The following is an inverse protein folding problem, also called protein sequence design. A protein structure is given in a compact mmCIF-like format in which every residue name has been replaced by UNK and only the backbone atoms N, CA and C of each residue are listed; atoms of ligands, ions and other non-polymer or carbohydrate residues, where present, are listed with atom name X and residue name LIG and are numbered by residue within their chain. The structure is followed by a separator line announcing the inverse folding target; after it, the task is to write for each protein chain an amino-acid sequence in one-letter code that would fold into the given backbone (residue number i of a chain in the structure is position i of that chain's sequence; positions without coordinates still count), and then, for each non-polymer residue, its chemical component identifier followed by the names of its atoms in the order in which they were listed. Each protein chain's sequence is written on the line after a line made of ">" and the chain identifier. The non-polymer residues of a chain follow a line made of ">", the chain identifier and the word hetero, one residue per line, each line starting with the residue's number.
data_IF_665241235563
#
_entry.id   IF_665241235563
#
_cell.length_a   1.000
_cell.length_b   1.000
_cell.length_c   1.000
_cell.angle_alpha   90.00
_cell.angle_beta   90.00
_cell.angle_gamma   90.00
#
_symmetry.space_group_name_H-M   'P 1'
#
loop_
_entity.id
_entity.type
_entity.pdbx_description
1 polymer ?
#
# COMPACT_ATOMS: atom_id res chain seq x y z
N UNK A 1 83.38 -28.98 -66.15
CA UNK A 1 82.40 -30.18 -66.01
C UNK A 1 80.65 -29.69 -65.46
N UNK A 2 80.04 -29.54 -66.25
CA UNK A 2 78.86 -28.84 -66.12
C UNK A 2 77.51 -30.03 -65.96
N UNK A 3 76.50 -29.20 -65.11
CA UNK A 3 75.38 -30.06 -65.00
C UNK A 3 74.13 -28.99 -65.03
N UNK A 4 73.00 -29.00 -66.23
CA UNK A 4 72.30 -28.18 -66.29
C UNK A 4 71.01 -28.93 -65.42
N UNK A 5 70.45 -28.46 -64.62
CA UNK A 5 69.58 -28.41 -63.86
C UNK A 5 68.34 -27.92 -64.48
N UNK A 6 67.22 -28.94 -64.54
CA UNK A 6 65.86 -28.49 -65.73
C UNK A 6 64.62 -28.14 -64.47
N UNK A 7 64.31 -26.86 -64.81
CA UNK A 7 63.16 -26.44 -63.87
C UNK A 7 61.96 -27.35 -64.09
N UNK A 8 61.30 -27.97 -63.79
CA UNK A 8 59.73 -28.39 -63.64
C UNK A 8 58.82 -27.58 -63.31
N UNK A 9 57.68 -26.82 -63.84
CA UNK A 9 56.84 -26.01 -63.09
C UNK A 9 55.54 -27.27 -62.55
N UNK A 10 55.11 -27.13 -61.47
CA UNK A 10 53.82 -27.91 -61.00
C UNK A 10 52.95 -27.22 -61.86
N UNK A 11 51.58 -28.15 -61.73
CA UNK A 11 49.89 -27.40 -61.91
C UNK A 11 49.37 -26.80 -61.04
N UNK A 12 48.81 -25.42 -61.11
CA UNK A 12 47.88 -25.28 -60.57
C UNK A 12 46.73 -25.77 -60.03
N UNK A 13 46.92 -26.26 -58.70
CA UNK A 13 45.50 -26.67 -58.27
C UNK A 13 44.40 -25.62 -57.86
N UNK A 14 42.91 -26.17 -58.71
CA UNK A 14 42.14 -25.18 -58.44
C UNK A 14 41.27 -25.92 -57.16
N UNK A 15 41.59 -25.31 -55.92
CA UNK A 15 40.79 -25.69 -55.00
C UNK A 15 39.77 -24.72 -54.66
N UNK A 16 38.59 -25.24 -55.25
CA UNK A 16 37.29 -24.58 -54.99
C UNK A 16 36.80 -24.06 -53.53
N UNK A 17 36.79 -23.10 -53.30
CA UNK A 17 36.11 -22.87 -51.87
C UNK A 17 35.42 -22.70 -51.66
N UNK A 18 34.76 -23.55 -50.94
CA UNK A 18 33.35 -23.62 -50.00
C UNK A 18 33.20 -22.52 -49.71
N UNK A 19 31.68 -21.69 -49.51
CA UNK A 19 31.30 -20.99 -49.10
C UNK A 19 30.71 -21.58 -48.21
N UNK A 20 31.22 -21.41 -46.83
CA UNK A 20 30.41 -22.09 -45.47
C UNK A 20 29.52 -20.71 -45.64
N UNK A 21 28.19 -21.07 -45.27
CA UNK A 21 27.08 -19.87 -44.81
C UNK A 21 27.49 -20.01 -43.28
N UNK A 22 27.80 -18.66 -42.67
CA UNK A 22 28.13 -18.42 -41.44
C UNK A 22 26.53 -17.70 -41.28
N UNK A 23 26.07 -18.85 -40.42
CA UNK A 23 24.52 -18.82 -39.54
C UNK A 23 24.53 -17.84 -38.64
N UNK A 24 24.07 -16.17 -38.47
CA UNK A 24 23.93 -15.28 -37.70
C UNK A 24 23.01 -15.16 -36.59
N UNK A 25 23.57 -16.58 -36.07
CA UNK A 25 22.59 -16.52 -34.41
C UNK A 25 22.03 -15.34 -34.00
N UNK A 26 21.15 -14.86 -34.72
CA UNK A 26 20.33 -13.38 -33.85
C UNK A 26 19.85 -13.91 -32.33
N UNK A 27 20.69 -13.73 -31.16
CA UNK A 27 20.10 -13.97 -29.72
C UNK A 27 19.30 -12.44 -29.71
N UNK A 28 17.85 -12.97 -30.05
CA UNK A 28 17.10 -11.36 -29.53
C UNK A 28 17.04 -11.70 -28.06
N UNK A 29 17.82 -10.94 -27.53
CA UNK A 29 17.78 -10.40 -25.92
C UNK A 29 16.20 -9.87 -25.86
N UNK A 30 15.13 -10.93 -25.73
CA UNK A 30 14.57 -9.77 -24.62
C UNK A 30 14.52 -8.78 -24.08
N UNK A 31 14.17 -7.25 -24.21
CA UNK A 31 14.87 -6.62 -22.64
C UNK A 31 14.36 -7.08 -21.49
N UNK A 32 14.58 -6.87 -20.58
CA UNK A 32 14.59 -7.46 -19.14
C UNK A 32 13.54 -7.35 -18.28
N UNK A 33 12.79 -5.80 -18.90
CA UNK A 33 11.62 -5.52 -18.81
C UNK A 33 10.76 -6.05 -19.01
N UNK A 34 10.34 -6.62 -20.18
CA UNK A 34 9.31 -7.50 -20.83
C UNK A 34 9.38 -8.90 -20.10
N UNK A 35 10.31 -9.51 -19.67
CA UNK A 35 10.68 -10.52 -18.69
C UNK A 35 10.09 -10.32 -17.23
N UNK A 36 10.14 -8.78 -16.37
CA UNK A 36 9.68 -8.90 -14.88
C UNK A 36 8.33 -8.63 -15.44
N UNK A 37 7.69 -8.04 -16.47
CA UNK A 37 6.36 -7.73 -15.94
C UNK A 37 5.78 -9.04 -16.54
N UNK A 38 5.96 -9.88 -17.32
CA UNK A 38 5.91 -11.45 -17.55
C UNK A 38 5.92 -12.32 -16.63
N UNK A 39 6.65 -12.13 -15.34
CA UNK A 39 6.80 -12.73 -14.33
C UNK A 39 6.00 -12.24 -13.32
N UNK A 40 6.13 -10.83 -12.73
CA UNK A 40 4.41 -10.49 -12.06
C UNK A 40 3.17 -10.49 -12.71
N UNK A 41 2.55 -10.87 -13.59
CA UNK A 41 1.57 -11.18 -14.40
C UNK A 41 1.26 -12.57 -13.45
N UNK A 42 2.36 -13.74 -14.25
CA UNK A 42 2.67 -15.20 -13.68
C UNK A 42 2.25 -15.29 -12.10
N UNK A 43 3.04 -14.49 -11.23
CA UNK A 43 3.03 -14.55 -9.57
C UNK A 43 1.40 -13.99 -9.08
N UNK A 44 1.04 -12.90 -9.85
CA UNK A 44 -0.36 -12.50 -9.78
C UNK A 44 -1.55 -13.47 -10.31
N UNK A 45 -1.52 -14.16 -10.79
CA UNK A 45 -2.06 -15.22 -11.50
C UNK A 45 -2.36 -16.51 -10.48
N UNK A 46 -1.11 -16.68 -10.04
CA UNK A 46 -0.54 -17.95 -8.86
C UNK A 46 -1.42 -17.36 -7.65
N UNK A 47 -1.28 -16.57 -7.37
CA UNK A 47 -1.93 -15.68 -6.05
C UNK A 47 -3.34 -15.13 -5.77
N UNK A 48 -3.37 -14.85 -6.97
CA UNK A 48 -4.89 -14.92 -7.33
C UNK A 48 -6.01 -16.27 -7.25
N UNK A 49 -5.06 -17.53 -7.73
CA UNK A 49 -5.95 -18.51 -8.26
C UNK A 49 -5.51 -19.03 -6.47
N UNK A 50 -4.86 -18.49 -5.89
CA UNK A 50 -4.06 -19.32 -3.93
C UNK A 50 -5.55 -18.49 -3.09
N UNK A 51 -5.97 -17.26 -3.79
CA UNK A 51 -6.66 -16.48 -2.84
C UNK A 51 -8.19 -16.69 -2.74
N UNK A 52 -8.75 -17.44 -4.12
CA UNK A 52 -9.92 -18.13 -4.54
C UNK A 52 -10.45 -18.18 -5.93
N UNK A 53 -9.16 -17.66 -6.99
CA UNK A 53 -9.72 -17.71 -8.45
C UNK A 53 -10.17 -16.44 -8.94
N UNK A 54 -9.31 -16.28 -10.24
CA UNK A 54 -10.45 -15.47 -11.19
C UNK A 54 -11.64 -15.17 -10.75
N UNK A 55 -12.45 -16.26 -11.20
CA UNK A 55 -13.59 -16.45 -11.29
C UNK A 55 -14.87 -15.89 -10.14
N UNK A 56 -14.24 -16.34 -8.73
CA UNK A 56 -14.52 -16.17 -7.61
C UNK A 56 -14.07 -14.49 -7.46
N UNK A 57 -13.11 -13.68 -7.60
CA UNK A 57 -12.72 -12.24 -7.16
C UNK A 57 -13.29 -11.85 -8.52
N UNK A 58 -13.50 -11.88 -9.80
CA UNK A 58 -14.30 -11.44 -10.40
C UNK A 58 -16.07 -10.82 -9.76
N UNK A 59 -16.50 -11.82 -8.80
CA UNK A 59 -17.91 -11.77 -8.79
C UNK A 59 -18.08 -11.10 -7.51
N UNK A 60 -17.11 -10.47 -6.96
CA UNK A 60 -17.17 -9.57 -5.94
C UNK A 60 -17.34 -8.05 -5.88
N UNK A 61 -18.46 -7.66 -5.70
CA UNK A 61 -18.93 -6.34 -5.92
C UNK A 61 -18.96 -5.52 -4.64
N UNK A 62 -18.20 -6.08 -3.40
CA UNK A 62 -18.48 -5.29 -2.36
C UNK A 62 -18.19 -6.16 -1.33
N UNK A 63 -17.44 -5.73 -0.13
CA UNK A 63 -17.23 -6.38 1.31
C UNK A 63 -17.50 -5.46 2.25
N UNK A 64 -17.60 -6.19 3.38
CA UNK A 64 -17.51 -5.85 4.77
C UNK A 64 -17.02 -6.54 5.30
N UNK A 65 -16.03 -5.79 6.59
CA UNK A 65 -15.02 -6.27 7.03
C UNK A 65 -15.27 -5.94 8.68
N UNK A 66 -15.26 -6.97 9.73
CA UNK A 66 -15.62 -6.02 11.17
C UNK A 66 -14.51 -6.85 12.21
N UNK A 67 -14.18 -6.07 13.11
CA UNK A 67 -13.25 -6.43 14.12
C UNK A 67 -12.80 -5.54 15.16
N UNK A 68 -11.70 -5.54 15.57
CA UNK A 68 -11.26 -4.90 16.80
C UNK A 68 -9.84 -4.72 16.21
N UNK A 69 -9.47 -3.28 16.77
CA UNK A 69 -8.25 -2.95 16.46
C UNK A 69 -7.69 -2.38 17.65
N UNK A 70 -6.41 -2.78 18.11
CA UNK A 70 -5.66 -1.57 18.90
C UNK A 70 -4.24 -0.81 18.05
N UNK A 71 -4.49 -0.12 18.99
CA UNK A 71 -3.37 0.79 17.64
C UNK A 71 -2.28 1.77 19.16
N UNK A 72 -1.42 1.50 19.01
CA UNK A 72 -0.38 2.19 20.15
C UNK A 72 -0.38 3.80 20.07
N UNK A 73 -0.34 4.54 21.14
CA UNK A 73 -0.05 6.06 20.95
C UNK A 73 1.07 5.93 22.25
N UNK A 74 2.22 6.35 21.65
CA UNK A 74 3.02 6.52 23.21
C UNK A 74 3.18 5.45 23.81
N UNK A 75 3.13 6.26 25.01
CA UNK A 75 2.71 4.77 26.42
C UNK A 75 1.39 4.08 26.02
N UNK A 76 0.36 4.80 25.58
CA UNK A 76 -1.22 3.92 25.85
C UNK A 76 -1.40 3.07 24.94
N UNK A 77 -2.15 2.15 24.71
CA UNK A 77 -2.72 1.78 23.83
C UNK A 77 -4.63 2.24 24.03
N UNK A 78 -4.42 2.74 22.66
CA UNK A 78 -6.28 2.45 21.89
C UNK A 78 -6.72 1.60 21.37
N UNK A 79 -8.49 1.28 21.23
CA UNK A 79 -8.51 0.09 21.05
C UNK A 79 -10.12 0.03 20.93
N UNK A 80 -10.79 -0.36 20.19
CA UNK A 80 -11.94 -0.33 20.21
C UNK A 80 -12.47 -1.45 18.73
N UNK A 81 -13.75 -1.00 18.01
CA UNK A 81 -14.30 -2.09 17.13
C UNK A 81 -14.11 -1.15 15.50
N UNK A 82 -14.01 -1.94 14.75
CA UNK A 82 -13.48 -1.38 13.18
C UNK A 82 -14.69 -2.25 12.40
N UNK A 83 -15.17 -0.91 11.34
CA UNK A 83 -16.25 -1.77 10.53
C UNK A 83 -15.30 -1.07 9.23
N UNK A 84 -15.50 -2.19 8.33
CA UNK A 84 -14.75 -1.59 6.64
C UNK A 84 -15.78 -1.87 5.82
N UNK A 85 -16.33 -0.60 5.28
CA UNK A 85 -17.70 -1.04 4.33
C UNK A 85 -16.76 -0.87 2.38
N UNK A 86 -16.95 -1.58 2.05
CA UNK A 86 -16.47 -1.83 0.10
C UNK A 86 -17.64 -1.98 -0.58
N UNK A 87 -17.67 -0.70 -1.32
CA UNK A 87 -18.30 -1.32 -2.44
C UNK A 87 -17.77 -0.74 -4.05
N UNK A 88 -17.44 -2.07 -4.53
CA UNK A 88 -16.81 -1.64 -5.80
C UNK A 88 -17.37 -0.75 -6.84
N UNK A 89 -17.16 0.12 -7.53
CA UNK A 89 -15.46 0.07 -8.28
C UNK A 89 -14.99 1.70 -7.22
N UNK A 90 -15.41 2.12 -6.43
CA UNK A 90 -14.96 3.70 -5.91
C UNK A 90 -15.76 3.99 -4.44
N UNK A 91 -16.01 3.48 -4.05
CA UNK A 91 -17.11 3.40 -2.48
C UNK A 91 -16.11 2.44 -1.25
N UNK A 92 -15.80 3.50 -0.18
CA UNK A 92 -15.14 2.98 0.78
C UNK A 92 -15.72 3.65 1.99
N UNK A 93 -15.71 3.17 3.24
CA UNK A 93 -16.14 3.83 4.38
C UNK A 93 -15.30 2.75 5.34
N UNK A 94 -15.09 3.32 6.23
CA UNK A 94 -14.13 3.07 7.93
C UNK A 94 -14.55 3.75 8.92
N UNK A 95 -15.01 2.82 9.88
CA UNK A 95 -16.08 3.21 11.22
C UNK A 95 -15.21 2.50 12.24
N UNK A 96 -14.31 3.84 12.90
CA UNK A 96 -13.48 3.29 13.91
C UNK A 96 -14.42 3.38 15.09
N UNK A 97 -14.94 2.46 16.04
CA UNK A 97 -15.90 2.91 17.42
C UNK A 97 -14.63 2.84 18.51
N UNK A 98 -14.28 3.74 18.93
CA UNK A 98 -13.12 3.83 20.53
C UNK A 98 -13.84 3.32 21.64
N UNK A 99 -13.16 2.48 22.18
CA UNK A 99 -14.07 2.30 23.65
C UNK A 99 -12.94 3.05 24.43
N UNK A 100 -13.68 4.56 24.48
CA UNK A 100 -13.34 5.42 25.78
C UNK A 100 -13.01 5.22 27.14
N UNK A 101 -12.23 3.67 27.57
CA UNK A 101 -12.54 3.34 29.04
C UNK A 101 -13.40 4.58 30.32
N UNK A 102 -14.55 4.42 30.27
CA UNK A 102 -15.00 5.27 31.54
C UNK A 102 -16.16 6.55 31.11
N UNK A 103 -16.12 6.91 29.44
CA UNK A 103 -16.89 7.80 28.94
C UNK A 103 -18.56 7.52 28.90
N UNK A 104 -19.50 7.91 28.44
CA UNK A 104 -20.95 7.33 28.46
C UNK A 104 -20.87 7.34 26.94
N UNK A 105 -20.16 7.90 25.82
CA UNK A 105 -20.37 7.67 24.55
C UNK A 105 -19.16 7.07 24.01
N UNK A 106 -19.35 6.24 22.71
CA UNK A 106 -18.35 5.77 22.02
C UNK A 106 -17.82 6.72 20.82
N UNK A 107 -16.67 7.01 20.87
CA UNK A 107 -15.97 8.72 19.74
C UNK A 107 -16.19 7.26 18.36
N UNK A 108 -16.98 7.76 17.40
CA UNK A 108 -16.92 7.20 16.04
C UNK A 108 -15.91 8.10 15.64
N UNK A 109 -14.87 7.42 14.72
CA UNK A 109 -13.98 8.25 13.74
C UNK A 109 -14.70 7.11 12.85
N UNK A 110 -14.83 8.20 11.50
CA UNK A 110 -15.29 7.61 10.28
C UNK A 110 -14.63 8.43 8.93
N UNK A 111 -13.80 7.75 7.66
CA UNK A 111 -13.29 8.21 7.05
C UNK A 111 -13.66 7.56 5.71
N UNK A 112 -14.32 8.23 4.68
CA UNK A 112 -14.93 7.89 3.29
C UNK A 112 -14.19 8.25 2.15
N UNK A 113 -14.81 7.36 1.34
CA UNK A 113 -15.07 7.89 0.00
C UNK A 113 -15.87 7.53 -0.99
N UNK A 114 -16.38 8.58 -1.96
CA UNK A 114 -17.73 8.08 -2.55
C UNK A 114 -17.23 8.83 -4.12
N UNK A 115 -16.99 7.73 -5.05
CA UNK A 115 -16.45 8.20 -6.31
C UNK A 115 -14.89 8.90 -5.88
N UNK A 116 -14.83 10.92 -6.61
CA UNK A 116 -13.55 11.30 -6.53
C UNK A 116 -13.86 12.38 -5.19
N UNK A 117 -14.94 12.04 -4.49
CA UNK A 117 -15.18 12.68 -2.85
C UNK A 117 -14.88 12.34 -1.54
N UNK A 118 -13.79 12.59 -1.18
CA UNK A 118 -13.29 12.09 0.08
C UNK A 118 -13.60 12.94 1.16
N UNK A 119 -14.31 12.50 2.14
CA UNK A 119 -14.28 13.33 4.15
C UNK A 119 -14.35 12.18 5.01
N UNK A 120 -13.89 12.86 6.25
CA UNK A 120 -13.57 12.39 7.33
C UNK A 120 -14.71 12.95 8.22
N UNK A 121 -15.24 12.33 9.28
CA UNK A 121 -16.02 12.83 10.45
C UNK A 121 -15.43 12.24 11.38
N UNK A 122 -16.18 12.89 13.02
CA UNK A 122 -15.72 12.59 14.24
C UNK A 122 -17.45 12.58 14.86
N UNK A 123 -18.16 11.62 15.29
CA UNK A 123 -19.14 11.54 16.30
C UNK A 123 -18.93 11.35 17.74
N UNK A 124 -19.58 12.11 18.81
CA UNK A 124 -19.32 11.83 20.17
C UNK A 124 -18.10 12.48 21.35
N UNK A 125 -18.37 13.75 20.81
CA UNK A 125 -17.75 14.93 21.60
C UNK A 125 -16.40 15.17 22.08
N UNK A 126 -15.49 15.69 21.50
CA UNK A 126 -14.11 16.10 21.93
C UNK A 126 -13.05 15.73 20.63
N UNK A 127 -13.44 16.08 19.50
CA UNK A 127 -12.91 15.41 18.40
C UNK A 127 -11.21 16.24 18.20
N UNK A 128 -10.39 15.40 18.21
CA UNK A 128 -8.45 15.89 17.66
C UNK A 128 -8.46 16.43 16.24
N UNK A 129 -9.27 17.60 16.71
CA UNK A 129 -9.32 18.21 14.75
C UNK A 129 -7.38 18.08 14.16
N UNK A 130 -7.15 17.24 13.63
CA UNK A 130 -6.03 17.22 12.74
C UNK A 130 -6.25 18.11 12.36
N UNK A 131 -5.47 19.33 12.64
CA UNK A 131 -5.21 20.43 11.77
C UNK A 131 -4.14 20.42 10.44
N UNK A 132 -4.54 19.98 9.36
CA UNK A 132 -3.77 19.58 8.50
C UNK A 132 -3.45 20.79 7.85
N UNK A 133 -2.14 20.97 7.88
CA UNK A 133 -1.64 22.47 7.22
C UNK A 133 -0.63 21.86 6.00
N UNK A 134 -1.32 22.68 4.60
CA UNK A 134 -0.69 22.50 3.87
C UNK A 134 0.49 23.30 3.28
N UNK A 135 1.14 23.03 1.95
CA UNK A 135 2.67 23.11 1.21
C UNK A 135 3.17 24.88 2.71
N UNK A 136 4.23 24.79 3.04
CA UNK A 136 4.45 26.14 3.50
C UNK A 136 3.96 26.29 4.48
N UNK A 137 3.47 25.74 5.27
CA UNK A 137 3.01 26.22 6.51
C UNK A 137 1.53 26.96 6.99
N UNK A 138 0.65 27.29 5.78
CA UNK A 138 -0.45 28.10 5.47
C UNK A 138 -1.48 27.19 5.99
N UNK A 139 -2.82 27.81 5.89
CA UNK A 139 -3.76 26.51 6.05
C UNK A 139 -4.03 26.25 4.69
N UNK A 140 -4.47 24.95 4.90
CA UNK A 140 -4.64 24.43 3.07
C UNK A 140 -6.10 24.74 2.81
N UNK A 141 -6.25 25.51 1.37
CA UNK A 141 -7.85 25.53 1.14
C UNK A 141 -8.75 24.52 1.18
N UNK A 142 -9.69 24.59 1.56
CA UNK A 142 -10.94 23.32 1.27
C UNK A 142 -11.00 22.49 0.26
N UNK A 143 -10.59 23.03 -1.08
CA UNK A 143 -10.15 22.09 -1.77
C UNK A 143 -8.97 21.22 -2.25
N UNK A 144 -7.97 22.34 -1.33
CA UNK A 144 -6.75 21.36 -1.29
C UNK A 144 -6.64 20.47 -0.45
N UNK A 145 -6.85 20.52 0.81
CA UNK A 145 -7.64 19.32 1.84
C UNK A 145 -8.79 18.24 1.28
N UNK A 146 -9.82 18.31 0.61
CA UNK A 146 -10.36 17.83 -0.20
C UNK A 146 -9.28 16.56 -1.09
N UNK A 147 -8.30 17.15 -1.98
CA UNK A 147 -7.87 16.91 -2.92
C UNK A 147 -6.84 15.52 -1.98
N UNK A 148 -6.47 16.25 -0.85
CA UNK A 148 -4.97 15.74 -0.26
C UNK A 148 -5.96 14.13 0.51
N UNK A 149 -6.91 14.81 1.27
CA UNK A 149 -7.58 13.58 1.76
C UNK A 149 -8.36 12.57 0.91
N UNK A 150 -8.81 12.98 -0.09
CA UNK A 150 -9.26 11.85 -1.56
C UNK A 150 -8.02 10.98 -2.32
N UNK A 151 -6.63 11.51 -2.15
CA UNK A 151 -4.91 10.72 -2.69
C UNK A 151 -5.11 9.81 -1.01
N UNK A 152 -5.22 10.19 -0.06
CA UNK A 152 -5.06 9.19 0.92
C UNK A 152 -5.76 8.07 1.45
N UNK A 153 -7.29 8.30 0.95
CA UNK A 153 -8.56 7.69 1.60
C UNK A 153 -8.27 6.62 0.06
N UNK A 154 -8.06 7.15 -1.47
CA UNK A 154 -7.79 6.25 -2.32
C UNK A 154 -6.67 5.54 -2.30
N UNK A 155 -5.65 5.54 -1.68
CA UNK A 155 -3.97 4.85 -1.63
C UNK A 155 -4.65 3.90 -0.34
N UNK A 156 -5.31 4.21 0.86
CA UNK A 156 -5.51 3.18 1.79
C UNK A 156 -6.58 2.43 1.29
N UNK A 157 -7.60 2.59 0.85
CA UNK A 157 -8.06 1.59 0.21
C UNK A 157 -7.72 0.55 -1.00
N UNK A 158 -7.00 1.18 -2.21
CA UNK A 158 -5.85 0.42 -2.81
C UNK A 158 -5.21 -0.37 -1.79
N UNK A 159 -4.70 -0.18 -0.71
CA UNK A 159 -3.76 -1.17 0.12
C UNK A 159 -4.81 -2.64 0.65
N UNK A 160 -6.17 -1.78 1.05
CA UNK A 160 -6.95 -2.87 1.84
C UNK A 160 -7.05 -3.94 0.16
N UNK A 161 -7.67 -3.27 -0.75
CA UNK A 161 -7.92 -4.09 -1.69
C UNK A 161 -7.14 -5.24 -2.46
N UNK A 162 -5.67 -4.71 -2.46
CA UNK A 162 -4.44 -5.45 -2.27
C UNK A 162 -4.16 -6.28 -1.24
N UNK A 163 -4.19 -6.09 -0.29
CA UNK A 163 -4.25 -6.98 1.09
C UNK A 163 -5.24 -8.22 1.25
N UNK A 164 -6.58 -7.92 0.23
CA UNK A 164 -7.48 -8.93 0.73
C UNK A 164 -8.14 -9.69 -0.80
N UNK A 165 -7.91 -9.15 -1.75
CA UNK A 165 -8.69 -9.44 -3.09
C UNK A 165 -7.31 -9.24 -3.89
N UNK A 166 -6.71 -8.82 -4.10
CA UNK A 166 -5.87 -8.57 -4.61
C UNK A 166 -5.74 -7.50 -5.99
N UNK A 167 -6.56 -7.02 -5.86
CA UNK A 167 -7.42 -5.70 -6.79
C UNK A 167 -7.26 -4.43 -6.21
N UNK A 168 -6.36 -3.64 -7.37
CA UNK A 168 -6.54 -2.12 -6.53
C UNK A 168 -7.95 -1.46 -7.03
N UNK A 169 -7.64 -0.18 -6.97
CA UNK A 169 -9.02 1.08 -7.61
C UNK A 169 -8.94 0.67 -8.64
N UNK A 170 -10.04 0.21 -9.48
CA UNK A 170 -10.42 0.30 -10.84
C UNK A 170 -9.44 1.76 -11.26
N UNK A 171 -10.26 2.96 -10.82
CA UNK A 171 -9.74 4.08 -11.48
C UNK A 171 -8.35 4.77 -11.00
N UNK A 172 -7.14 3.55 -10.14
CA UNK A 172 -5.53 4.07 -10.58
C UNK A 172 -5.72 2.64 -11.65
N UNK A 173 -4.93 3.17 -12.57
CA UNK A 173 -4.21 2.76 -14.02
C UNK A 173 -2.53 2.61 -13.23
N UNK A 174 -2.78 0.99 -12.69
CA UNK A 174 -1.52 0.44 -11.83
C UNK A 174 -0.59 -0.51 -12.37
N UNK A 175 0.65 -0.46 -12.78
CA UNK A 175 1.63 -1.28 -13.34
C UNK A 175 2.45 -2.05 -12.27
N UNK A 176 2.47 -3.40 -12.44
CA UNK A 176 2.86 -4.78 -11.76
C UNK A 176 4.57 -4.78 -12.36
N UNK A 177 5.29 -5.11 -11.53
CA UNK A 177 6.95 -5.27 -11.98
C UNK A 177 7.31 -6.04 -10.61
N UNK A 178 8.02 -7.47 -11.25
CA UNK A 178 8.96 -7.98 -10.57
C UNK A 178 9.84 -7.58 -10.27
N UNK A 179 9.92 -7.46 -8.40
CA UNK A 179 11.13 -6.69 -7.64
C UNK A 179 12.11 -7.69 -7.28
N UNK A 180 12.07 -9.18 -7.73
CA UNK A 180 12.96 -10.31 -7.36
C UNK A 180 12.41 -11.34 -5.86
N UNK A 181 13.35 -11.66 -4.87
CA UNK A 181 13.04 -12.67 -3.78
C UNK A 181 13.46 -11.82 -2.94
N UNK A 182 12.60 -11.82 -1.68
CA UNK A 182 13.15 -11.48 -0.44
C UNK A 182 12.32 -12.77 0.26
N UNK A 183 12.69 -12.79 1.80
CA UNK A 183 12.41 -13.27 3.04
C UNK A 183 11.84 -12.57 4.00
N UNK A 184 10.26 -13.11 4.06
CA UNK A 184 9.26 -12.47 5.35
C UNK A 184 9.30 -13.24 6.24
N UNK A 185 9.70 -13.18 7.44
CA UNK A 185 9.72 -14.05 8.59
C UNK A 185 10.79 -15.22 8.24
N UNK A 186 10.09 -16.25 8.68
CA UNK A 186 10.82 -17.77 7.91
C UNK A 186 10.03 -18.26 6.34
N UNK A 187 9.34 -17.32 5.32
CA UNK A 187 9.04 -17.21 4.20
C UNK A 187 9.95 -17.02 2.93
N UNK A 188 10.04 -17.88 2.38
CA UNK A 188 10.53 -17.04 0.98
C UNK A 188 9.35 -16.52 0.03
N UNK A 189 9.80 -15.37 -0.12
CA UNK A 189 8.98 -14.87 -1.24
C UNK A 189 8.98 -14.15 -2.59
N UNK A 190 8.21 -14.24 -3.39
CA UNK A 190 8.04 -13.56 -4.63
C UNK A 190 8.23 -12.13 -4.75
N UNK A 191 8.28 -11.20 -5.12
CA UNK A 191 8.24 -9.01 -4.32
C UNK A 191 7.58 -9.09 -5.63
N UNK A 192 6.57 -8.00 -6.20
CA UNK A 192 6.33 -7.57 -7.00
C UNK A 192 6.14 -5.31 -6.48
N UNK A 193 6.34 -4.79 -6.79
CA UNK A 193 5.99 -3.38 -7.46
C UNK A 193 4.81 -3.05 -7.76
N UNK A 194 3.75 -2.24 -7.50
CA UNK A 194 2.76 -2.13 -7.86
C UNK A 194 2.97 -0.61 -7.18
N UNK A 195 2.78 0.29 -9.08
CA UNK A 195 2.56 1.32 -9.39
C UNK A 195 1.39 2.45 -9.64
N UNK A 196 1.25 3.37 -8.98
CA UNK A 196 -0.25 4.10 -9.95
C UNK A 196 0.52 5.89 -10.46
N UNK A 197 -0.97 6.17 -10.42
CA UNK A 197 -0.98 7.96 -10.66
C UNK A 197 -0.75 8.39 -9.01
N UNK A 198 -0.72 9.93 -8.95
CA UNK A 198 -0.35 10.25 -7.63
C UNK A 198 0.61 10.10 -6.77
N UNK A 199 1.86 9.02 -7.34
CA UNK A 199 2.99 8.56 -6.18
C UNK A 199 2.56 7.39 -6.07
N UNK A 200 1.33 6.76 -5.90
CA UNK A 200 1.09 5.72 -5.40
C UNK A 200 1.91 4.48 -6.06
N UNK A 201 2.53 3.82 -4.67
CA UNK A 201 3.59 2.88 -4.80
C UNK A 201 3.46 1.65 -3.29
N UNK A 202 3.83 0.27 -3.81
CA UNK A 202 3.27 -0.69 -2.89
C UNK A 202 3.82 -1.49 -3.54
N UNK A 203 5.01 -2.68 -2.38
CA UNK A 203 5.25 -3.99 -2.97
C UNK A 203 4.59 -4.61 -1.59
N UNK A 204 4.38 -5.78 -2.72
CA UNK A 204 3.64 -6.72 -2.59
C UNK A 204 4.16 -8.20 -2.16
N UNK A 205 4.37 -8.76 -1.32
CA UNK A 205 5.21 -10.01 -0.62
C UNK A 205 4.32 -11.47 -0.85
N UNK A 206 4.86 -12.27 -1.54
CA UNK A 206 3.79 -13.41 -1.88
C UNK A 206 4.88 -14.84 -1.84
N UNK A 207 4.32 -15.22 -0.94
CA UNK A 207 4.43 -16.93 -0.22
C UNK A 207 4.69 -17.47 -1.80
N UNK A 208 6.16 -18.45 -1.72
CA UNK A 208 6.75 -18.86 -2.64
C UNK A 208 5.93 -20.43 -2.85
N UNK A 209 5.75 -20.49 -1.65
CA UNK A 209 5.00 -22.11 -1.37
C UNK A 209 3.58 -22.06 -1.75
N UNK A 210 2.97 -21.20 -1.20
CA UNK A 210 1.56 -21.25 -0.44
C UNK A 210 0.69 -19.93 -1.98
N UNK A 211 1.64 -19.24 -2.52
CA UNK A 211 1.36 -18.09 -3.52
C UNK A 211 0.57 -16.95 -2.38
N UNK A 212 0.43 -17.15 -1.18
CA UNK A 212 -0.37 -16.13 -0.34
C UNK A 212 0.35 -15.08 -0.24
N UNK A 213 -0.45 -13.49 -0.34
CA UNK A 213 0.00 -12.48 0.21
C UNK A 213 0.26 -12.48 1.61
N UNK A 214 1.71 -11.97 2.07
CA UNK A 214 2.31 -12.23 2.88
C UNK A 214 2.29 -10.73 3.96
N UNK A 215 2.91 -9.99 2.83
CA UNK A 215 3.19 -8.56 3.64
C UNK A 215 2.75 -7.21 2.57
N UNK A 216 2.55 -6.81 2.55
CA UNK A 216 2.58 -5.14 2.01
C UNK A 216 3.29 -3.97 2.46
N UNK A 217 4.39 -3.21 1.34
CA UNK A 217 5.53 -2.25 2.31
C UNK A 217 5.20 -1.33 1.16
N UNK A 218 5.11 0.09 1.87
CA UNK A 218 5.11 1.25 1.09
C UNK A 218 5.99 2.14 1.64
N UNK A 219 6.23 3.83 1.11
CA UNK A 219 6.94 4.37 1.95
C UNK A 219 5.75 5.50 2.28
N UNK A 220 5.94 6.70 3.17
CA UNK A 220 5.21 7.65 3.52
C UNK A 220 5.64 8.37 4.48
N UNK A 221 5.12 9.65 5.01
CA UNK A 221 5.77 10.44 5.97
C UNK A 221 5.64 9.73 7.26
N UNK A 222 6.26 10.18 7.76
CA UNK A 222 6.21 9.70 8.98
C UNK A 222 5.19 10.22 9.98
N UNK A 223 4.21 10.03 10.64
CA UNK A 223 3.25 10.33 11.28
C UNK A 223 3.75 11.41 12.64
N UNK A 224 3.47 12.87 12.59
CA UNK A 224 3.93 13.02 13.82
C UNK A 224 2.97 13.58 14.86
N UNK A 225 3.13 12.97 15.89
CA UNK A 225 2.47 12.73 17.20
C UNK A 225 2.84 13.97 17.95
N UNK A 226 1.92 14.74 17.48
CA UNK A 226 1.77 15.80 17.84
C UNK A 226 1.37 15.81 19.52
N UNK A 227 2.25 15.33 20.33
CA UNK A 227 1.85 15.39 22.13
C UNK A 227 1.36 17.13 22.04
N UNK A 228 -0.25 17.36 22.09
CA UNK A 228 -0.58 18.40 22.70
C UNK A 228 -0.07 17.80 24.29
N UNK A 229 1.33 18.09 24.72
CA UNK A 229 1.04 18.42 26.55
C UNK A 229 0.08 19.32 26.84
N UNK A 230 -1.23 18.92 26.62
CA UNK A 230 -2.06 19.55 28.09
C UNK A 230 -1.12 19.69 28.99
N UNK A 231 -0.87 21.32 29.12
CA UNK A 231 0.16 21.45 30.77
C UNK A 231 -0.66 21.09 31.85
N UNK A 232 -0.14 19.91 32.63
CA UNK A 232 -0.63 19.34 33.66
C UNK A 232 -1.73 20.41 34.55
N UNK A 233 -2.93 19.93 34.82
CA UNK A 233 -4.06 20.86 35.54
C UNK A 233 -3.73 21.58 37.00
N UNK A 234 -2.09 20.99 37.25
CA UNK A 234 -1.14 21.04 38.38
C UNK A 234 -0.56 22.07 38.11
N UNK A 235 -1.00 23.70 37.53
CA UNK A 235 0.24 24.67 37.98
C UNK A 235 0.82 25.60 36.62
N UNK A 236 0.23 24.67 35.23
CA UNK A 236 0.00 26.05 34.25
C UNK A 236 -0.51 27.21 34.35
N UNK A 237 0.20 28.19 34.23
CA UNK A 237 -0.50 29.62 34.16
C UNK A 237 -1.25 30.04 32.68
N UNK A 238 -2.30 30.69 32.29
CA UNK A 238 -2.86 31.20 31.02
C UNK A 238 -1.71 31.71 30.33
N UNK A 239 -0.80 32.41 30.87
CA UNK A 239 1.02 32.93 30.16
C UNK A 239 1.41 31.53 29.86
N UNK A 240 1.77 30.34 30.43
CA UNK A 240 2.13 29.51 30.05
C UNK A 240 1.75 28.38 28.52
N UNK A 241 0.05 28.38 28.87
CA UNK A 241 -0.40 28.12 27.58
C UNK A 241 -0.15 28.90 26.08
N UNK A 242 -0.24 30.37 26.80
CA UNK A 242 -0.46 31.33 25.31
C UNK A 242 1.45 31.11 24.83
N UNK A 243 2.04 31.17 25.35
CA UNK A 243 3.72 31.13 25.19
C UNK A 243 3.64 29.91 24.14
N UNK A 244 3.65 28.29 25.13
CA UNK A 244 3.78 27.19 24.64
C UNK A 244 2.92 27.20 23.29
N UNK A 245 1.53 27.83 22.73
CA UNK A 245 0.58 28.11 22.03
C UNK A 245 1.53 28.79 20.57
N UNK A 246 2.13 30.33 21.11
CA UNK A 246 2.82 30.38 20.46
C UNK A 246 4.37 30.44 19.38
N UNK A 247 4.93 29.31 20.71
CA UNK A 247 5.82 28.49 19.86
C UNK A 247 5.71 27.47 18.98
N UNK A 248 3.92 27.11 19.38
CA UNK A 248 4.02 26.03 18.37
C UNK A 248 3.45 26.65 16.75
N UNK A 249 2.92 28.21 17.38
CA UNK A 249 2.70 28.66 16.38
C UNK A 249 4.11 29.15 15.01
N UNK A 250 5.07 29.47 15.71
CA UNK A 250 6.21 29.72 15.34
C UNK A 250 6.65 28.66 14.42
N UNK A 251 6.89 27.46 15.55
CA UNK A 251 7.08 26.43 14.57
C UNK A 251 6.41 25.86 13.33
N UNK A 252 5.67 26.29 13.24
CA UNK A 252 4.21 25.85 12.27
C UNK A 252 4.03 27.07 11.28
N UNK A 253 4.62 28.23 11.49
CA UNK A 253 4.44 29.41 10.51
C UNK A 253 6.71 29.63 10.27
N UNK A 254 7.37 28.93 10.27
CA UNK A 254 8.30 28.85 9.69
C UNK A 254 8.84 29.04 7.99
N UNK A 255 9.34 29.63 7.40
CA UNK A 255 9.13 30.20 6.25
C UNK A 255 9.97 28.84 5.12
N UNK A 256 10.29 28.04 6.18
CA UNK A 256 10.48 26.13 5.65
C UNK A 256 10.17 25.40 6.40
N UNK A 257 8.86 24.79 6.46
CA UNK A 257 8.99 23.56 7.13
C UNK A 257 9.94 22.57 6.74
N UNK A 258 10.21 21.75 7.40
CA UNK A 258 10.72 20.54 7.58
C UNK A 258 10.49 19.91 6.82
N UNK A 259 10.86 19.65 6.07
CA UNK A 259 10.34 18.18 5.00
C UNK A 259 10.13 16.77 5.90
N UNK A 260 9.12 16.45 5.57
CA UNK A 260 8.32 15.13 6.50
C UNK A 260 9.47 13.90 6.39
N UNK A 261 10.30 14.00 7.50
CA UNK A 261 10.86 12.40 6.92
C UNK A 261 9.96 10.93 6.12
N UNK A 262 10.72 10.58 5.57
CA UNK A 262 9.78 9.41 4.78
C UNK A 262 10.38 8.27 5.40
N UNK A 263 9.57 7.44 5.74
CA UNK A 263 9.68 6.35 6.76
C UNK A 263 8.79 5.15 5.71
N UNK A 264 8.99 3.61 6.20
CA UNK A 264 8.88 2.33 5.43
C UNK A 264 7.60 1.74 6.48
N UNK A 265 6.43 1.81 5.88
CA UNK A 265 5.45 1.34 6.31
C UNK A 265 5.07 -0.17 6.05
N UNK A 266 4.58 -1.25 6.86
CA UNK A 266 4.79 -2.11 6.64
C UNK A 266 2.79 -2.66 7.10
N UNK A 267 2.45 -3.79 6.20
CA UNK A 267 0.74 -4.69 6.69
C UNK A 267 1.22 -5.82 6.58
N UNK A 268 1.40 -6.46 7.86
CA UNK A 268 1.75 -7.94 7.91
C UNK A 268 0.41 -8.19 7.96
N UNK A 269 0.19 -9.24 6.42
CA UNK A 269 -1.16 -10.28 6.70
C UNK A 269 -1.25 -11.97 7.18
N UNK A 270 -1.94 -12.29 8.27
CA UNK A 270 -1.92 -13.48 9.05
C UNK A 270 -2.99 -13.97 9.49
N UNK A 271 -3.09 -15.34 9.66
CA UNK A 271 -4.40 -15.63 10.28
C UNK A 271 -5.19 -16.36 8.77
N UNK A 272 -4.69 -16.53 7.69
CA UNK A 272 -6.29 -16.89 6.17
C UNK A 272 -6.78 -17.46 6.92
N UNK A 273 -7.96 -17.57 6.54
CA UNK A 273 -9.25 -18.38 6.46
C UNK A 273 -9.69 -18.33 5.32
N UNK A 274 -10.67 -19.55 4.79
CA UNK A 274 -12.17 -19.30 3.62
C UNK A 274 -13.07 -18.88 4.21
N UNK A 275 -13.39 -17.67 3.47
CA UNK A 275 -14.85 -17.17 3.51
C UNK A 275 -15.32 -17.02 2.28
N UNK A 276 -16.71 -17.61 2.14
CA UNK A 276 -17.54 -18.06 0.80
C UNK A 276 -16.65 -18.02 -0.72
N UNK A 277 -15.65 -19.14 -0.34
CA UNK A 277 -14.53 -19.19 -1.26
C UNK A 277 -13.11 -18.75 -1.28
N UNK A 278 -13.50 -17.69 -0.50
CA UNK A 278 -12.08 -16.70 -0.42
C UNK A 278 -10.89 -17.14 0.56
N UNK A 279 -9.64 -16.86 0.50
CA UNK A 279 -8.42 -17.32 1.52
C UNK A 279 -8.28 -15.43 1.75
N UNK A 280 -8.95 -15.23 3.05
CA UNK A 280 -8.76 -13.98 3.67
C UNK A 280 -8.03 -13.42 4.66
N UNK A 281 -6.83 -12.89 4.84
CA UNK A 281 -6.36 -12.72 6.51
C UNK A 281 -7.72 -12.47 7.40
N UNK A 282 -7.04 -12.76 8.59
CA UNK A 282 -7.78 -12.17 9.65
C UNK A 282 -7.25 -11.79 10.31
N UNK A 283 -5.81 -11.25 10.32
CA UNK A 283 -4.95 -10.52 11.22
C UNK A 283 -4.42 -9.58 10.06
N UNK A 284 -4.41 -8.24 10.24
CA UNK A 284 -3.43 -6.91 9.72
C UNK A 284 -2.78 -6.18 11.03
N UNK A 285 -1.38 -6.55 10.68
CA UNK A 285 -0.40 -5.65 11.37
C UNK A 285 -0.08 -4.76 10.50
N UNK A 286 0.00 -3.54 11.07
CA UNK A 286 0.93 -2.49 10.67
C UNK A 286 1.78 -1.95 11.49
N UNK A 287 2.60 -1.60 10.73
CA UNK A 287 4.05 -1.30 11.45
C UNK A 287 4.67 -0.33 10.60
N UNK A 288 4.90 0.77 11.41
CA UNK A 288 5.90 2.04 11.17
C UNK A 288 7.52 1.91 11.36
N UNK A 289 8.39 1.42 10.38
CA UNK A 289 9.65 1.10 10.28
C UNK A 289 9.46 -0.21 10.76
N UNK A 290 10.06 -0.75 11.90
CA UNK A 290 9.81 -2.14 12.70
C UNK A 290 9.31 -2.31 13.95
N UNK A 291 8.24 -0.95 14.44
CA UNK A 291 7.51 -0.99 15.59
C UNK A 291 5.91 -0.89 15.27
N UNK A 292 4.73 -1.74 16.05
CA UNK A 292 3.81 -2.04 15.52
C UNK A 292 3.25 -1.03 16.20
N UNK A 293 2.46 -0.26 15.25
CA UNK A 293 1.46 0.71 15.45
C UNK A 293 0.05 0.60 15.38
N UNK A 294 -0.65 -0.74 14.72
CA UNK A 294 -1.87 -1.19 14.71
C UNK A 294 -1.76 -2.45 14.27
N UNK A 295 -2.58 -3.47 15.41
CA UNK A 295 -3.11 -4.47 15.12
C UNK A 295 -4.61 -4.58 14.47
N UNK A 296 -5.21 -5.02 13.83
CA UNK A 296 -6.68 -5.34 13.36
C UNK A 296 -7.09 -6.70 13.47
N UNK A 297 -7.50 -7.66 14.04
CA UNK A 297 -8.19 -8.49 14.37
C UNK A 297 -9.58 -8.60 13.20
N UNK A 298 -10.02 -9.47 12.66
CA UNK A 298 -11.20 -9.43 11.97
C UNK A 298 -11.87 -10.51 12.35
N UNK A 299 -12.64 -10.38 12.48
CA UNK A 299 -14.03 -11.32 13.46
C UNK A 299 -14.29 -11.75 12.23
N UNK A 300 -15.38 -11.26 11.23
CA UNK A 300 -16.56 -11.19 10.72
C UNK A 300 -16.23 -10.76 8.85
N UNK A 301 -15.99 -11.26 7.86
CA UNK A 301 -16.08 -11.01 6.68
C UNK A 301 -17.27 -11.55 6.17
N UNK A 302 -18.12 -10.14 5.09
CA UNK A 302 -19.59 -10.50 3.96
C UNK A 302 -19.10 -10.31 3.08
N UNK A 303 -19.03 -11.12 2.26
CA UNK A 303 -18.92 -10.71 0.79
C UNK A 303 -20.28 -10.62 0.18
N UNK A 304 -20.27 -9.36 -0.42
CA UNK A 304 -21.34 -8.84 -1.93
C UNK A 304 -22.73 -8.47 -0.27
N UNK A 305 -22.44 -7.49 0.74
CA UNK A 305 -23.28 -7.44 1.31
C UNK A 305 -24.29 -6.40 0.92
N UNK A 306 -25.60 -6.53 1.15
CA UNK A 306 -26.45 -5.17 0.60
C UNK A 306 -26.15 -4.08 1.58
N UNK A 307 -25.72 -2.93 0.94
CA UNK A 307 -25.34 -1.80 1.47
C UNK A 307 -26.99 -0.85 1.64
N UNK A 308 -27.32 0.18 2.30
CA UNK A 308 -27.81 1.28 2.37
C UNK A 308 -27.02 1.99 1.22
N UNK A 309 -28.59 2.79 0.65
CA UNK A 309 -27.70 3.35 -0.62
C UNK A 309 -26.60 4.83 0.07
N UNK A 310 -27.29 5.56 1.08
CA UNK A 310 -26.68 6.56 1.51
C UNK A 310 -25.32 6.33 2.37
N UNK A 311 -25.20 4.80 2.71
CA UNK A 311 -24.18 4.68 3.73
C UNK A 311 -22.77 5.15 3.54
N UNK A 312 -22.24 5.55 2.13
CA UNK A 312 -21.11 5.97 1.77
C UNK A 312 -21.01 7.92 1.56
N UNK A 313 -22.31 7.94 1.74
CA UNK A 313 -22.55 9.33 2.12
C UNK A 313 -22.29 10.29 3.24
N UNK A 314 -21.30 11.42 3.16
CA UNK A 314 -20.99 12.35 4.21
C UNK A 314 -22.02 12.69 5.34
N UNK A 315 -22.00 12.19 6.40
CA UNK A 315 -23.36 12.61 7.58
C UNK A 315 -22.66 13.49 8.67
#
# INVERSE_FOLDING_TARGET
>A
MNLVGTFLVPPVNTSMRRLLPILILVLFSAPAALADDARAQQILKQARQAIGGEEQLQKIQGLQVKGQYRRAFGDRQMGGDREISILLPNKYLVEDAMNSGGLSTAMINTRGLNGDKAWSGNSGGGGMFIRMMGPGGQQASPEQMEEMQRRIFSAEFSRYLLAMILTPLPALAVEYKYAGESEVEDAQADVIDVSGPDNFSVRVFFDKQTHIPLLLSYRGPKPRIMTMQRPSRNGATPDDIRKAREEAEKRMSSENPPVPEEVDFFIRLTDHKKVDGLTLPHKLTFLTETEVSEEFEISKYQVNPQFKADLFEKH
#
